data_IF_389043335286
#
_entry.id   IF_389043335286
#
_cell.length_a   1.000
_cell.length_b   1.000
_cell.length_c   1.000
_cell.angle_alpha   90.00
_cell.angle_beta   90.00
_cell.angle_gamma   90.00
#
_symmetry.space_group_name_H-M   'P 1'
#
loop_
_entity.id
_entity.type
_entity.pdbx_description
1 polymer ?
#
# COMPACT_ATOMS: atom_id res chain seq x y z
N UNK A 1 14.34 -38.83 19.52
CA UNK A 1 14.65 -37.54 19.53
C UNK A 1 13.50 -36.61 18.90
N UNK A 2 12.54 -35.98 19.90
CA UNK A 2 11.34 -35.63 19.70
C UNK A 2 11.80 -33.79 19.36
N UNK A 3 12.03 -33.61 17.66
CA UNK A 3 12.09 -31.92 16.95
C UNK A 3 11.30 -31.27 17.80
N UNK A 4 11.58 -30.57 19.14
CA UNK A 4 10.93 -29.30 19.27
C UNK A 4 10.32 -28.26 18.67
N UNK A 5 9.14 -28.51 17.44
CA UNK A 5 8.16 -27.50 16.75
C UNK A 5 8.65 -26.09 18.05
N UNK A 6 9.15 -25.35 17.84
CA UNK A 6 8.54 -23.53 17.97
C UNK A 6 7.36 -23.54 17.68
N UNK A 7 6.73 -23.36 18.74
CA UNK A 7 4.61 -23.01 18.75
C UNK A 7 5.04 -21.78 18.00
N UNK A 8 4.08 -21.84 17.44
CA UNK A 8 4.06 -19.96 16.84
C UNK A 8 3.71 -19.22 17.78
N UNK A 9 4.92 -18.25 17.13
CA UNK A 9 5.02 -17.02 17.90
C UNK A 9 4.33 -16.36 18.05
N UNK A 10 3.36 -16.20 19.46
CA UNK A 10 2.44 -15.26 19.41
C UNK A 10 2.63 -13.62 19.67
N UNK A 11 2.96 -13.66 18.67
CA UNK A 11 3.11 -11.86 18.26
C UNK A 11 1.53 -11.44 18.31
N UNK A 12 1.13 -10.66 19.75
CA UNK A 12 0.39 -9.56 20.26
C UNK A 12 0.23 -8.59 18.90
N UNK A 13 -1.42 -8.58 18.50
CA UNK A 13 -1.04 -7.17 17.51
C UNK A 13 -0.54 -6.12 18.17
N UNK A 14 -0.09 -5.05 18.24
CA UNK A 14 -0.22 -4.16 18.79
C UNK A 14 0.23 -2.52 17.85
N UNK A 15 -0.62 -1.67 18.49
CA UNK A 15 0.07 -0.17 17.38
C UNK A 15 1.24 -0.34 16.97
N UNK A 16 1.84 -0.28 17.91
CA UNK A 16 4.14 -0.07 17.46
C UNK A 16 4.27 -0.82 16.46
N UNK A 17 3.06 -1.93 16.22
CA UNK A 17 3.58 -2.88 15.10
C UNK A 17 3.13 -2.43 13.95
N UNK A 18 2.22 -1.54 13.69
CA UNK A 18 1.73 -0.40 12.55
C UNK A 18 3.13 0.53 12.06
N UNK A 19 3.44 1.03 13.51
CA UNK A 19 4.61 2.10 12.77
C UNK A 19 5.29 2.15 11.21
N UNK A 20 5.57 1.01 10.83
CA UNK A 20 6.61 1.16 9.42
C UNK A 20 5.15 1.64 8.67
N UNK A 21 4.16 0.73 8.62
CA UNK A 21 2.96 1.13 7.57
C UNK A 21 2.51 2.88 8.13
N UNK A 22 2.19 3.30 9.44
CA UNK A 22 1.89 4.23 9.20
C UNK A 22 3.01 5.79 9.13
N UNK A 23 4.21 5.84 8.77
CA UNK A 23 5.52 6.38 8.49
C UNK A 23 5.69 6.73 7.04
N UNK A 24 5.27 5.47 6.21
CA UNK A 24 5.07 4.83 4.41
C UNK A 24 3.68 6.10 4.45
N UNK A 25 2.47 5.79 4.91
CA UNK A 25 1.26 6.53 4.71
C UNK A 25 1.61 7.65 4.93
N UNK A 26 2.14 8.50 6.02
CA UNK A 26 2.27 9.57 5.62
C UNK A 26 3.70 10.38 4.39
N UNK A 27 4.29 9.13 4.26
CA UNK A 27 5.06 9.86 3.09
C UNK A 27 4.89 9.69 2.08
N UNK A 28 3.92 9.08 1.58
CA UNK A 28 2.84 8.80 0.52
C UNK A 28 1.84 10.20 0.22
N UNK A 29 1.43 9.91 1.65
CA UNK A 29 0.46 11.30 1.41
C UNK A 29 1.50 12.94 1.22
N UNK A 30 2.52 12.60 2.09
CA UNK A 30 3.27 13.96 1.07
C UNK A 30 3.49 14.33 0.00
N UNK A 31 3.68 12.98 -0.71
CA UNK A 31 4.30 12.98 -2.00
C UNK A 31 3.32 13.17 -2.76
N UNK A 32 1.97 12.77 -2.64
CA UNK A 32 0.76 12.66 -3.38
C UNK A 32 0.68 14.33 -3.64
N UNK A 33 0.72 14.50 -2.08
CA UNK A 33 0.51 16.68 -2.12
C UNK A 33 0.96 17.63 -2.83
N UNK A 34 2.24 17.01 -2.94
CA UNK A 34 3.58 18.00 -3.80
C UNK A 34 3.20 18.22 -4.79
N UNK A 35 3.56 19.22 -5.25
CA UNK A 35 3.07 20.26 -6.90
C UNK A 35 4.05 19.55 -7.70
N UNK A 36 3.76 19.07 -9.21
CA UNK A 36 4.54 18.80 -9.89
C UNK A 36 6.19 19.26 -10.05
N UNK A 37 6.25 20.76 -9.63
CA UNK A 37 7.38 21.51 -9.77
C UNK A 37 8.36 21.18 -9.46
N UNK A 38 7.98 20.32 -8.13
CA UNK A 38 8.81 20.13 -7.10
C UNK A 38 9.28 18.42 -7.06
N UNK A 39 8.66 17.69 -7.97
CA UNK A 39 9.24 16.18 -8.05
C UNK A 39 10.64 16.30 -9.21
N UNK A 40 11.33 15.70 -8.44
CA UNK A 40 12.20 15.27 -9.63
C UNK A 40 11.71 14.64 -10.81
N UNK A 41 11.99 15.38 -11.72
CA UNK A 41 11.58 13.97 -13.56
C UNK A 41 10.48 14.69 -14.33
N UNK A 42 10.32 15.70 -14.30
CA UNK A 42 9.73 16.10 -15.65
C UNK A 42 10.71 16.44 -16.99
N UNK A 43 10.91 15.46 -17.29
CA UNK A 43 12.09 15.24 -18.40
C UNK A 43 11.27 14.50 -19.93
N UNK A 44 11.02 15.23 -21.06
CA UNK A 44 9.99 14.09 -21.78
C UNK A 44 9.85 12.81 -21.45
N UNK A 45 10.91 12.04 -21.57
CA UNK A 45 10.90 10.44 -21.46
C UNK A 45 10.36 9.69 -20.12
N UNK A 46 9.94 10.47 -19.17
CA UNK A 46 9.41 9.95 -18.01
C UNK A 46 7.32 9.62 -18.46
N UNK A 47 6.70 10.81 -19.23
CA UNK A 47 5.79 10.52 -19.99
C UNK A 47 5.86 9.16 -20.79
N UNK A 48 6.95 9.42 -21.66
CA UNK A 48 6.31 8.23 -22.73
C UNK A 48 6.84 6.65 -22.38
N UNK A 49 6.75 6.49 -20.81
CA UNK A 49 7.66 5.41 -20.23
C UNK A 49 6.07 5.10 -18.97
N UNK A 50 5.50 5.52 -19.14
CA UNK A 50 4.15 5.73 -17.98
C UNK A 50 4.99 5.41 -16.46
N UNK A 51 6.18 6.26 -16.08
CA UNK A 51 7.01 6.23 -14.79
C UNK A 51 6.29 6.42 -13.89
N UNK A 52 5.12 7.15 -13.98
CA UNK A 52 5.04 7.89 -13.25
C UNK A 52 3.38 6.43 -12.23
N UNK A 53 3.00 5.87 -13.03
CA UNK A 53 2.30 4.49 -13.03
C UNK A 53 2.85 3.54 -12.36
N UNK A 54 3.67 3.47 -12.62
CA UNK A 54 5.15 2.61 -12.06
C UNK A 54 5.70 2.94 -10.53
N UNK A 55 5.77 4.03 -10.35
CA UNK A 55 5.57 4.77 -9.04
C UNK A 55 4.17 4.82 -8.00
N UNK A 56 3.08 5.49 -8.86
CA UNK A 56 1.58 5.27 -8.07
C UNK A 56 1.56 3.72 -7.45
N UNK A 57 2.16 2.55 -8.57
CA UNK A 57 1.69 1.14 -8.53
C UNK A 57 2.45 0.63 -7.15
N UNK A 58 3.30 0.91 -7.11
CA UNK A 58 4.65 0.71 -6.25
C UNK A 58 4.26 1.45 -4.42
N UNK A 59 4.33 2.40 -4.86
CA UNK A 59 3.90 3.34 -3.22
C UNK A 59 2.97 2.55 -3.04
N UNK A 60 1.54 2.14 -3.47
CA UNK A 60 0.44 1.51 -2.75
C UNK A 60 0.63 0.16 -2.23
N UNK A 61 1.78 -0.63 -3.15
CA UNK A 61 2.04 -2.11 -3.18
C UNK A 61 2.72 -2.04 -2.16
N UNK A 62 3.45 -1.48 -1.59
CA UNK A 62 4.57 -1.11 -0.34
C UNK A 62 3.91 -0.39 0.76
N UNK A 63 2.70 -0.07 0.43
CA UNK A 63 1.83 0.95 1.50
C UNK A 63 1.08 -0.07 2.18
N UNK A 64 0.47 -0.47 0.99
CA UNK A 64 -0.61 -1.84 1.76
C UNK A 64 0.18 -2.92 2.72
N UNK A 65 1.21 -3.61 1.60
CA UNK A 65 2.24 -4.81 1.98
C UNK A 65 2.37 -4.12 3.74
N UNK A 66 2.92 -2.68 4.16
CA UNK A 66 3.48 -2.91 5.20
C UNK A 66 2.13 -2.83 6.30
N UNK A 67 0.79 -1.96 6.10
CA UNK A 67 -0.61 -2.44 6.88
C UNK A 67 -0.74 -3.81 6.50
N UNK A 68 -0.84 -4.90 6.19
CA UNK A 68 -0.99 -6.47 6.38
C UNK A 68 0.29 -7.11 6.72
N UNK A 69 1.19 -7.02 6.62
CA UNK A 69 2.37 -7.41 7.63
C UNK A 69 2.20 -8.02 8.87
N UNK A 70 1.95 -6.86 9.99
CA UNK A 70 1.67 -7.10 11.22
C UNK A 70 0.49 -8.30 11.33
N UNK A 71 -0.70 -8.01 10.87
CA UNK A 71 -2.03 -8.62 10.75
C UNK A 71 -1.43 -10.30 10.02
N UNK A 72 -0.38 -10.48 9.20
CA UNK A 72 -0.13 -11.52 8.57
C UNK A 72 0.56 -12.12 9.35
N UNK A 73 1.77 -11.61 10.40
CA UNK A 73 2.13 -12.27 11.02
C UNK A 73 2.01 -12.69 12.18
N UNK A 74 0.80 -12.08 13.15
CA UNK A 74 0.08 -12.39 13.80
C UNK A 74 -0.42 -13.58 14.19
N UNK A 75 -0.80 -14.00 15.47
CA UNK A 75 -1.63 -15.34 15.90
C UNK A 75 -3.14 -15.45 15.67
N UNK A 76 -3.98 -14.44 14.74
CA UNK A 76 -5.15 -14.69 14.34
C UNK A 76 -5.15 -15.73 13.69
N UNK A 77 -7.03 -16.02 13.55
CA UNK A 77 -7.08 -17.37 13.10
C UNK A 77 -7.37 -16.76 11.16
N UNK A 78 -7.11 -17.96 10.57
CA UNK A 78 -7.24 -17.65 9.27
C UNK A 78 -8.21 -16.77 8.14
N UNK A 79 -9.48 -17.30 8.80
CA UNK A 79 -10.81 -16.42 8.62
C UNK A 79 -10.77 -14.89 8.89
N UNK A 80 -10.06 -14.96 9.97
CA UNK A 80 -9.76 -13.31 10.69
C UNK A 80 -9.16 -12.49 9.94
N UNK A 81 -7.56 -12.71 9.26
CA UNK A 81 -6.64 -12.65 8.66
C UNK A 81 -7.48 -12.13 7.24
N UNK A 82 -8.51 -13.17 6.56
CA UNK A 82 -8.91 -12.75 5.35
C UNK A 82 -9.50 -11.77 5.55
N UNK A 83 -10.42 -11.56 6.23
CA UNK A 83 -11.11 -10.56 6.37
C UNK A 83 -10.40 -9.16 6.08
N UNK A 84 -9.64 -8.79 7.74
CA UNK A 84 -8.73 -7.82 7.20
C UNK A 84 -8.25 -7.41 6.34
N UNK A 85 -7.57 -8.27 5.55
CA UNK A 85 -6.39 -8.43 4.22
C UNK A 85 -7.79 -7.95 2.86
N UNK A 86 -8.98 -8.28 3.16
CA UNK A 86 -9.46 -7.71 1.74
C UNK A 86 -10.34 -6.07 2.41
N UNK A 87 -10.71 -5.79 3.57
CA UNK A 87 -10.72 -4.73 4.23
C UNK A 87 -9.68 -3.36 4.07
N UNK A 88 -8.66 -3.85 4.31
CA UNK A 88 -7.46 -3.33 4.18
C UNK A 88 -7.21 -2.59 2.67
N UNK A 89 -6.99 -4.04 2.11
CA UNK A 89 -6.67 -3.60 0.47
C UNK A 89 -8.19 -2.63 0.17
N UNK A 90 -9.67 -2.65 0.16
CA UNK A 90 -10.88 -2.00 0.21
C UNK A 90 -10.26 -0.60 0.32
N UNK A 91 -9.96 -0.61 1.27
CA UNK A 91 -9.68 1.10 2.39
C UNK A 91 -7.87 1.89 1.49
N UNK A 92 -7.68 0.96 0.98
CA UNK A 92 -6.30 1.66 0.17
C UNK A 92 -6.69 1.95 -1.39
N UNK A 93 -7.70 0.88 -1.52
CA UNK A 93 -7.81 1.54 -3.40
C UNK A 93 -9.00 2.86 -2.83
N UNK A 94 -9.77 3.11 -2.22
CA UNK A 94 -10.47 3.90 -1.86
C UNK A 94 -9.82 5.24 -1.38
N UNK A 95 -8.41 4.79 -0.55
CA UNK A 95 -7.51 6.22 -0.71
C UNK A 95 -7.15 6.40 -1.82
N UNK A 96 -6.18 5.64 -2.26
CA UNK A 96 -6.34 6.18 -3.87
C UNK A 96 -7.13 6.72 -4.38
N UNK A 97 -8.31 6.33 -5.01
CA UNK A 97 -9.38 7.55 -5.03
C UNK A 97 -9.02 8.48 -4.60
N UNK A 98 -9.25 8.65 -3.33
CA UNK A 98 -9.46 10.11 -2.65
C UNK A 98 -8.04 10.60 -3.12
N UNK A 99 -6.95 10.45 -2.69
CA UNK A 99 -6.02 11.04 -3.31
C UNK A 99 -5.74 11.57 -4.92
N UNK A 100 -7.01 10.94 -5.68
CA UNK A 100 -6.96 11.35 -7.55
C UNK A 100 -7.77 12.92 -7.10
N UNK A 101 -8.26 12.99 -6.30
CA UNK A 101 -9.65 14.08 -5.78
C UNK A 101 -8.84 15.06 -5.34
N UNK A 102 -7.84 14.98 -4.11
CA UNK A 102 -7.11 15.77 -3.75
C UNK A 102 -6.67 16.43 -4.29
N UNK A 103 -5.96 16.11 -5.53
CA UNK A 103 -4.52 16.02 -6.54
C UNK A 103 -5.20 16.91 -7.61
N UNK A 104 -6.79 16.89 -7.84
CA UNK A 104 -7.16 17.35 -8.84
C UNK A 104 -7.64 19.10 -8.17
N UNK A 105 -7.65 18.93 -6.88
CA UNK A 105 -8.90 20.17 -6.20
C UNK A 105 -7.68 20.93 -5.55
N UNK A 106 -7.10 20.40 -4.94
CA UNK A 106 -5.67 21.22 -4.45
C UNK A 106 -4.33 21.29 -5.23
N UNK A 107 -3.78 20.59 -6.34
CA UNK A 107 -2.35 20.69 -6.58
C UNK A 107 -3.07 21.06 -8.41
N UNK A 108 -2.98 22.65 -8.90
CA UNK A 108 -3.66 23.01 -9.75
C UNK A 108 -2.41 22.70 -11.10
N UNK A 109 -1.15 22.05 -10.88
CA UNK A 109 -0.85 21.81 -12.12
C UNK A 109 -0.91 20.17 -12.33
N UNK A 110 -2.18 19.68 -11.42
CA UNK A 110 -2.29 18.41 -11.51
C UNK A 110 -3.54 17.99 -12.50
N UNK A 111 -3.98 16.32 -13.22
CA UNK A 111 -5.24 16.62 -13.39
C UNK A 111 -5.57 15.28 -12.55
N UNK A 112 -7.46 15.12 -12.30
CA UNK A 112 -7.41 13.65 -12.24
C UNK A 112 -7.15 12.46 -12.97
N UNK A 113 -6.69 11.56 -13.15
CA UNK A 113 -6.13 10.55 -13.94
C UNK A 113 -6.60 8.89 -13.11
N UNK A 114 -7.30 8.51 -14.34
CA UNK A 114 -7.99 7.55 -13.61
C UNK A 114 -6.87 6.34 -13.85
N UNK A 115 -5.94 6.43 -14.59
CA UNK A 115 -5.26 5.20 -15.05
C UNK A 115 -3.88 5.28 -13.74
N UNK A 116 -4.03 6.59 -13.25
CA UNK A 116 -3.03 6.80 -11.39
C UNK A 116 -3.76 5.59 -10.61
N UNK A 117 -4.91 6.00 -10.51
CA UNK A 117 -5.64 4.92 -9.90
C UNK A 117 -6.01 3.65 -10.30
N UNK A 118 -6.08 3.11 -11.23
CA UNK A 118 -5.96 2.01 -11.73
C UNK A 118 -4.69 1.41 -11.21
N UNK A 119 -3.43 2.25 -11.63
CA UNK A 119 -1.86 1.66 -11.37
C UNK A 119 -1.89 1.52 -9.41
N UNK A 120 -2.70 2.49 -8.31
CA UNK A 120 -2.31 1.99 -7.25
C UNK A 120 -3.06 0.84 -6.86
N UNK A 121 -4.85 0.55 -7.60
CA UNK A 121 -5.23 -0.70 -7.35
C UNK A 121 -4.61 -1.94 -7.73
N UNK A 122 -4.09 -2.16 -8.80
CA UNK A 122 -3.18 -2.63 -9.34
C UNK A 122 -1.76 -3.48 -7.99
N UNK A 123 -1.56 -2.16 -7.69
CA UNK A 123 -0.25 -2.13 -6.57
C UNK A 123 -0.84 -2.92 -5.06
N UNK A 124 -2.30 -2.44 -4.70
CA UNK A 124 -2.81 -3.04 -3.68
C UNK A 124 -3.02 -4.31 -3.91
N UNK A 125 -3.46 -4.88 -5.11
CA UNK A 125 -4.10 -6.28 -5.10
C UNK A 125 -2.98 -7.07 -5.06
N UNK A 126 -1.69 -6.35 -5.50
CA UNK A 126 -0.73 -7.65 -5.54
C UNK A 126 0.32 -8.01 -4.44
N UNK A 127 -0.01 -6.57 -3.35
CA UNK A 127 0.11 -6.77 -2.03
C UNK A 127 -0.92 -8.02 -1.27
N UNK A 128 -2.06 -7.85 -1.38
CA UNK A 128 -2.88 -8.33 -0.75
C UNK A 128 -3.00 -10.10 -1.18
N UNK A 129 -2.87 -9.96 -2.84
CA UNK A 129 -2.30 -11.69 -3.37
C UNK A 129 -1.34 -12.18 -2.18
N UNK A 130 0.27 -11.79 -2.45
CA UNK A 130 1.39 -11.66 -1.88
C UNK A 130 1.33 -12.25 -0.47
N UNK A 131 0.79 -11.44 0.12
CA UNK A 131 0.67 -11.99 2.02
C UNK A 131 -0.68 -12.78 2.04
N UNK A 132 -1.45 -13.28 0.94
CA UNK A 132 -2.23 -14.10 1.09
C UNK A 132 -1.52 -15.40 0.91
N UNK A 133 -0.59 -15.17 0.09
CA UNK A 133 0.13 -16.65 -0.61
C UNK A 133 0.99 -17.08 0.46
N UNK A 134 1.93 -16.09 0.44
CA UNK A 134 3.66 -16.73 1.48
C UNK A 134 3.28 -16.44 3.21
N UNK A 135 2.11 -15.81 3.56
CA UNK A 135 1.90 -15.66 5.12
C UNK A 135 0.72 -16.71 5.60
N UNK A 136 0.58 -17.52 4.52
CA UNK A 136 -0.46 -18.45 4.74
C UNK A 136 -0.53 -19.62 5.88
N UNK A 137 0.64 -19.36 6.75
CA UNK A 137 1.23 -20.35 7.93
C UNK A 137 0.35 -19.86 9.34
#
# INVERSE_FOLDING_TARGET
MKKFSAGPRNKNLTLKSFGPAIACFVVVFILVILPDENLPGKQPWFDITYLDKWVHGTMFAVMTFLFLLPIAESSMYKKEKRHYFIRIGLAACIWGLTTEFIQKFYCPTRTFDLLDWAADSVGVLIAVIYCRKFHRR
#
